data_IF_899339064068
#
_entry.id   IF_899339064068
#
_cell.length_a   1.000
_cell.length_b   1.000
_cell.length_c   1.000
_cell.angle_alpha   90.00
_cell.angle_beta   90.00
_cell.angle_gamma   90.00
#
_symmetry.space_group_name_H-M   'P 1'
#
loop_
_entity.id
_entity.type
_entity.pdbx_description
1 polymer ?
#
# COMPACT_ATOMS: atom_id res chain seq x y z
N UNK A 1 26.92 -4.96 5.17
CA UNK A 1 26.62 -3.90 5.90
C UNK A 1 27.57 -2.39 5.67
N UNK A 2 27.86 -2.08 4.76
CA UNK A 2 28.36 -0.97 4.64
C UNK A 2 28.04 0.34 3.98
N UNK A 3 26.85 -0.27 3.12
CA UNK A 3 26.13 0.74 2.37
C UNK A 3 24.48 1.67 3.27
N UNK A 4 25.19 2.82 3.17
CA UNK A 4 23.78 3.44 4.07
C UNK A 4 22.74 3.14 4.21
N UNK A 5 21.95 3.15 2.87
CA UNK A 5 20.79 2.74 2.73
C UNK A 5 20.25 1.20 3.07
N UNK A 6 20.89 0.38 2.55
CA UNK A 6 21.05 -0.94 2.77
C UNK A 6 21.57 -1.28 3.99
N UNK A 7 21.86 -0.82 4.88
CA UNK A 7 22.54 -0.64 6.29
C UNK A 7 21.04 -0.37 7.10
N UNK A 8 19.96 -0.12 6.33
CA UNK A 8 18.74 0.66 7.44
C UNK A 8 17.47 -0.29 7.38
N UNK A 9 17.91 -1.07 5.83
CA UNK A 9 16.42 -2.04 5.47
C UNK A 9 17.37 -3.26 6.00
N UNK A 10 18.94 -3.53 6.15
CA UNK A 10 18.97 -4.77 6.65
C UNK A 10 18.66 -4.46 8.30
N UNK A 11 18.72 -3.63 9.00
CA UNK A 11 18.46 -3.44 10.44
C UNK A 11 16.90 -3.41 10.84
N UNK A 12 15.96 -3.43 9.88
CA UNK A 12 14.54 -2.97 10.10
C UNK A 12 14.35 -4.50 9.97
N UNK A 13 14.24 -4.74 8.44
CA UNK A 13 13.42 -5.72 8.58
C UNK A 13 14.04 -7.58 7.84
N UNK A 14 15.63 -7.47 8.06
CA UNK A 14 16.21 -8.88 7.47
C UNK A 14 17.20 -9.12 9.10
N UNK A 15 17.63 -8.33 9.57
CA UNK A 15 18.64 -8.49 11.28
C UNK A 15 17.68 -7.86 12.24
N UNK A 16 16.19 -8.21 12.25
CA UNK A 16 15.36 -7.84 13.38
C UNK A 16 15.63 -8.78 14.63
N UNK A 17 15.98 -8.73 15.82
CA UNK A 17 15.51 -9.26 16.67
C UNK A 17 14.49 -9.58 16.83
N UNK A 18 13.56 -10.23 16.69
CA UNK A 18 12.37 -10.50 17.43
C UNK A 18 11.95 -11.31 18.07
N UNK A 19 11.18 -11.57 19.28
CA UNK A 19 10.96 -12.64 19.92
C UNK A 19 11.00 -13.68 19.66
N UNK A 20 10.67 -14.88 20.01
CA UNK A 20 10.31 -16.64 19.37
C UNK A 20 8.93 -16.61 19.61
N UNK A 21 8.08 -15.70 20.37
CA UNK A 21 7.06 -16.29 20.88
C UNK A 21 5.72 -15.33 20.07
N UNK A 22 6.04 -14.59 19.20
CA UNK A 22 5.20 -13.52 18.68
C UNK A 22 3.92 -14.11 18.36
N UNK A 23 2.59 -13.36 18.53
CA UNK A 23 1.12 -14.05 18.68
C UNK A 23 0.92 -13.42 17.23
N UNK A 24 -0.38 -14.33 17.10
CA UNK A 24 -0.71 -13.48 15.67
C UNK A 24 -1.28 -12.14 15.21
N UNK A 25 -1.52 -11.68 16.07
CA UNK A 25 -1.49 -10.47 16.15
C UNK A 25 -0.57 -9.31 15.81
N UNK A 26 0.58 -10.05 16.26
CA UNK A 26 1.68 -9.21 15.00
C UNK A 26 1.56 -9.36 14.05
N UNK A 27 1.29 -9.62 12.94
CA UNK A 27 1.18 -9.66 11.42
C UNK A 27 0.46 -8.30 11.23
N UNK A 28 -0.35 -7.62 11.92
CA UNK A 28 -1.05 -6.76 11.61
C UNK A 28 -0.71 -5.73 11.17
N UNK A 29 0.85 -5.53 11.58
CA UNK A 29 1.68 -4.10 11.44
C UNK A 29 2.24 -4.63 9.50
N UNK A 30 2.54 -5.71 9.27
CA UNK A 30 2.48 -5.81 7.94
C UNK A 30 1.64 -5.93 7.31
N UNK A 31 0.45 -6.35 7.56
CA UNK A 31 -1.00 -6.25 6.71
C UNK A 31 -1.56 -4.88 6.50
N UNK A 32 -0.98 -4.07 7.58
CA UNK A 32 -1.49 -2.57 7.42
C UNK A 32 -0.56 -2.25 6.19
N UNK A 33 0.63 -2.49 6.02
CA UNK A 33 1.64 -1.85 5.04
C UNK A 33 1.40 -2.16 4.11
N UNK A 34 1.17 -3.43 3.84
CA UNK A 34 0.53 -4.01 2.02
C UNK A 34 -0.84 -3.56 2.14
N UNK A 35 -1.57 -2.92 2.96
CA UNK A 35 -3.19 -2.18 2.39
C UNK A 35 -2.86 -1.53 2.07
N UNK A 36 -1.86 -0.21 2.96
CA UNK A 36 -1.06 1.47 2.48
C UNK A 36 -1.11 0.94 0.75
N UNK A 37 0.53 0.32 0.77
CA UNK A 37 0.55 0.05 -0.54
C UNK A 37 -0.04 -0.38 -2.03
N UNK A 38 -1.31 -1.42 -1.43
CA UNK A 38 -2.55 -1.32 -2.33
C UNK A 38 -3.28 -0.61 -2.74
N UNK A 39 -3.99 -0.04 -1.70
CA UNK A 39 -4.51 1.63 -1.80
C UNK A 39 -4.04 2.70 -2.75
N UNK A 40 -2.89 2.66 -2.43
CA UNK A 40 -2.13 3.96 -3.10
C UNK A 40 -1.87 3.20 -4.60
N UNK A 41 -1.25 2.26 -4.91
CA UNK A 41 -1.69 1.92 -6.03
C UNK A 41 -2.88 1.86 -7.26
N UNK A 42 -3.99 1.32 -6.51
CA UNK A 42 -4.99 1.00 -7.00
C UNK A 42 -5.89 2.36 -7.16
N UNK A 43 -5.77 3.04 -5.65
CA UNK A 43 -6.17 4.39 -5.86
C UNK A 43 -5.59 5.83 -7.01
N UNK A 44 -4.03 5.37 -7.47
CA UNK A 44 -3.43 6.01 -8.92
C UNK A 44 -3.51 5.45 -10.42
N UNK A 45 -4.21 4.24 -10.28
CA UNK A 45 -5.15 4.04 -11.30
C UNK A 45 -6.25 4.28 -11.72
N UNK A 46 -7.25 4.59 -10.89
CA UNK A 46 -8.69 5.20 -10.03
C UNK A 46 -8.50 6.42 -10.82
N UNK A 47 -7.32 7.41 -10.51
CA UNK A 47 -7.33 8.49 -10.62
C UNK A 47 -7.31 8.75 -11.42
N UNK A 48 -6.54 7.88 -12.87
CA UNK A 48 -6.24 8.27 -14.03
C UNK A 48 -7.35 8.13 -14.48
N UNK A 49 -8.23 7.56 -14.33
CA UNK A 49 -9.59 8.01 -15.20
C UNK A 49 -11.15 8.24 -14.38
N UNK A 50 -10.60 8.58 -13.33
CA UNK A 50 -11.71 10.02 -12.60
C UNK A 50 -11.74 11.11 -12.99
N UNK A 51 -13.08 11.60 -12.81
CA UNK A 51 -13.16 13.34 -13.10
C UNK A 51 -13.66 13.36 -11.70
N UNK A 52 -12.99 15.20 -11.17
CA UNK A 52 -13.83 15.07 -10.10
C UNK A 52 -14.40 16.68 -9.71
N UNK A 53 -14.96 16.78 -11.35
CA UNK A 53 -16.69 17.49 -11.45
C UNK A 53 -17.96 16.51 -10.79
N UNK A 54 -18.48 17.53 -10.10
CA UNK A 54 -19.94 17.47 -9.58
C UNK A 54 -20.87 16.26 -10.70
N UNK A 55 -20.94 17.24 -11.47
CA UNK A 55 -21.63 16.92 -12.55
C UNK A 55 -21.28 15.00 -13.48
N UNK A 56 -20.00 15.02 -13.34
CA UNK A 56 -19.12 14.15 -14.03
C UNK A 56 -18.73 12.93 -12.78
N UNK A 57 -18.68 13.04 -11.72
CA UNK A 57 -17.99 12.33 -10.80
C UNK A 57 -18.51 11.28 -11.22
N UNK A 58 -19.85 10.61 -10.94
CA UNK A 58 -20.30 9.54 -10.76
C UNK A 58 -20.44 8.62 -12.20
N UNK A 59 -20.43 9.57 -13.18
CA UNK A 59 -20.32 8.51 -14.78
C UNK A 59 -19.46 8.25 -14.58
N UNK A 60 -18.01 9.01 -14.05
CA UNK A 60 -16.48 8.93 -14.14
C UNK A 60 -16.48 7.65 -13.57
N UNK A 61 -17.21 7.09 -12.46
CA UNK A 61 -16.65 5.82 -11.50
C UNK A 61 -17.94 4.25 -12.69
N UNK A 62 -18.63 4.93 -13.14
CA UNK A 62 -19.47 3.83 -14.23
C UNK A 62 -18.89 3.51 -15.24
N UNK A 63 -18.02 4.50 -15.63
CA UNK A 63 -17.31 4.52 -16.97
C UNK A 63 -15.96 3.47 -16.34
N UNK A 64 -15.51 3.79 -15.30
CA UNK A 64 -14.36 2.82 -14.56
C UNK A 64 -14.76 1.57 -14.26
N UNK A 65 -15.76 1.09 -14.08
CA UNK A 65 -16.27 -0.27 -13.67
C UNK A 65 -16.71 -1.10 -15.33
N UNK A 66 -16.86 0.04 -16.57
CA UNK A 66 -18.16 -0.97 -17.81
C UNK A 66 -16.52 -0.99 -18.92
N UNK A 67 -16.12 0.29 -19.36
CA UNK A 67 -15.22 0.70 -20.30
C UNK A 67 -13.54 0.70 -20.02
N UNK A 68 -12.93 1.06 -18.88
CA UNK A 68 -11.33 1.38 -18.43
C UNK A 68 -11.35 -0.51 -18.36
#
# INVERSE_FOLDING_TARGET
>A
KTHPILKIANTTLIDLPAPSNISMWWNFGSLLSLCLITQLLTGLFLAMHYTSNIETAFSSVVHICRDV
#
